data_IF_218454765014
#
_entry.id   IF_218454765014
#
_cell.length_a   1.000
_cell.length_b   1.000
_cell.length_c   1.000
_cell.angle_alpha   90.00
_cell.angle_beta   90.00
_cell.angle_gamma   90.00
#
_symmetry.space_group_name_H-M   'P 1'
#
loop_
_entity.id
_entity.type
_entity.pdbx_description
1 polymer ?
#
# COMPACT_ATOMS: atom_id res chain seq x y z
N UNK A 1 -17.62 -14.77 -11.55
CA UNK A 1 -17.55 -13.51 -10.16
C UNK A 1 -16.76 -12.44 -11.31
N UNK A 2 -17.15 -11.15 -11.23
CA UNK A 2 -16.68 -10.48 -11.86
C UNK A 2 -15.65 -9.56 -11.26
N UNK A 3 -14.88 -9.35 -11.81
CA UNK A 3 -13.52 -9.11 -11.30
C UNK A 3 -14.23 -7.35 -11.47
N UNK A 4 -14.20 -6.63 -9.85
CA UNK A 4 -13.98 -5.46 -10.05
C UNK A 4 -13.19 -4.49 -10.19
N UNK A 5 -12.16 -4.02 -11.14
CA UNK A 5 -11.50 -3.58 -11.24
C UNK A 5 -11.31 -1.97 -10.82
N UNK A 6 -10.42 -1.96 -9.91
CA UNK A 6 -10.15 -0.43 -9.67
C UNK A 6 -10.41 1.01 -10.75
N UNK A 7 -10.67 1.94 -10.85
CA UNK A 7 -10.72 2.92 -11.26
C UNK A 7 -9.18 3.52 -11.96
N UNK A 8 -8.39 3.73 -10.99
CA UNK A 8 -7.00 3.48 -10.45
C UNK A 8 -6.28 2.68 -9.75
N UNK A 9 -5.44 1.88 -11.19
CA UNK A 9 -4.33 0.96 -10.23
C UNK A 9 -2.64 1.53 -10.13
N UNK A 10 -2.07 1.58 -9.12
CA UNK A 10 -0.74 2.09 -9.46
C UNK A 10 0.02 0.20 -10.02
N UNK A 11 1.05 0.85 -11.11
CA UNK A 11 1.81 -0.23 -11.08
C UNK A 11 2.91 -0.34 -10.76
N UNK A 12 3.74 -0.85 -9.11
CA UNK A 12 5.42 -1.26 -9.44
C UNK A 12 6.20 -1.58 -9.64
N UNK A 13 7.44 -0.99 -10.19
CA UNK A 13 8.31 -1.83 -10.31
C UNK A 13 8.95 -2.11 -9.12
N UNK A 14 9.38 -3.51 -8.93
CA UNK A 14 9.89 -4.29 -7.55
C UNK A 14 11.35 -4.30 -8.09
N UNK A 15 11.82 -5.06 -7.72
CA UNK A 15 13.33 -5.34 -7.38
C UNK A 15 13.49 -6.85 -7.62
N UNK A 16 12.84 -7.42 -6.40
CA UNK A 16 12.31 -8.71 -6.31
C UNK A 16 10.82 -9.27 -6.37
N UNK A 17 10.22 -10.21 -7.05
CA UNK A 17 8.96 -10.01 -6.94
C UNK A 17 8.90 -10.96 -5.21
N UNK A 18 9.40 -11.90 -5.44
CA UNK A 18 9.00 -13.01 -4.07
C UNK A 18 9.55 -12.04 -2.70
N UNK A 19 10.14 -11.27 -2.86
CA UNK A 19 10.44 -10.47 -1.69
C UNK A 19 8.92 -9.48 -1.44
N UNK A 20 9.06 -8.98 -2.56
CA UNK A 20 7.67 -8.03 -2.49
C UNK A 20 6.29 -8.75 -2.12
N UNK A 21 6.04 -10.08 -2.64
CA UNK A 21 5.02 -10.89 -2.31
C UNK A 21 5.07 -11.75 -0.81
N UNK A 22 6.49 -12.07 -0.48
CA UNK A 22 6.38 -11.62 1.40
C UNK A 22 5.80 -10.78 1.90
N UNK A 23 6.24 -8.76 1.46
CA UNK A 23 5.54 -8.36 2.08
C UNK A 23 4.26 -8.17 2.24
N UNK A 24 3.73 -7.96 0.37
CA UNK A 24 2.80 -7.84 0.78
C UNK A 24 1.34 -8.55 0.48
N UNK A 25 1.83 -9.52 0.25
CA UNK A 25 0.79 -10.85 0.13
C UNK A 25 0.42 -11.00 2.03
N UNK A 26 2.24 -11.54 2.77
CA UNK A 26 2.37 -12.26 4.01
C UNK A 26 2.40 -11.48 5.05
N UNK A 27 2.40 -10.07 4.71
CA UNK A 27 2.37 -8.80 6.09
C UNK A 27 1.41 -8.06 5.69
N UNK A 28 0.74 -7.48 4.81
CA UNK A 28 -0.11 -6.83 4.19
C UNK A 28 -1.27 -7.36 4.04
N UNK A 29 -1.64 -8.69 4.25
CA UNK A 29 -3.21 -9.12 3.34
C UNK A 29 -3.58 -9.17 2.18
N UNK A 30 -2.86 -8.74 1.45
CA UNK A 30 -3.01 -8.47 -0.44
C UNK A 30 -3.43 -10.07 -0.33
N UNK A 31 -4.29 -10.28 -1.38
CA UNK A 31 -4.43 -11.75 -2.18
C UNK A 31 -4.11 -11.52 -3.56
N UNK A 32 -3.75 -12.55 -4.24
CA UNK A 32 -3.33 -12.51 -5.80
C UNK A 32 -4.14 -12.38 -6.76
N UNK A 33 -4.67 -11.92 -7.60
CA UNK A 33 -5.71 -11.99 -7.88
C UNK A 33 -5.55 -13.05 -9.56
N UNK A 34 -4.10 -12.91 -10.13
CA UNK A 34 -3.43 -13.42 -11.36
C UNK A 34 -2.07 -12.95 -10.77
N UNK A 35 -1.50 -13.94 -11.78
CA UNK A 35 0.11 -13.91 -12.16
C UNK A 35 0.57 -13.98 -13.40
N UNK A 36 1.48 -13.32 -13.84
CA UNK A 36 1.68 -14.01 -15.26
C UNK A 36 3.47 -13.92 -15.01
N UNK A 37 4.34 -15.41 -14.45
CA UNK A 37 5.67 -15.66 -13.84
C UNK A 37 6.77 -15.39 -14.87
N UNK A 38 5.99 -15.35 -16.27
CA UNK A 38 7.07 -15.43 -17.64
C UNK A 38 7.17 -13.86 -17.61
N UNK A 39 6.67 -12.94 -17.09
CA UNK A 39 6.41 -11.18 -17.26
C UNK A 39 7.47 -10.97 -16.01
N UNK A 40 7.00 -11.35 -14.85
CA UNK A 40 7.58 -10.98 -13.49
C UNK A 40 6.30 -10.27 -12.99
N UNK A 41 5.20 -10.43 -13.24
CA UNK A 41 3.72 -9.93 -12.97
C UNK A 41 3.02 -10.58 -12.20
N UNK A 42 2.34 -9.41 -11.17
CA UNK A 42 1.40 -9.80 -9.86
C UNK A 42 0.31 -9.01 -9.64
N UNK A 43 -0.63 -9.03 -9.97
CA UNK A 43 -2.19 -8.21 -9.67
C UNK A 43 -2.76 -8.60 -8.03
N UNK A 44 -2.26 -7.55 -7.17
CA UNK A 44 -2.88 -7.94 -6.40
C UNK A 44 -4.03 -6.84 -5.80
N UNK A 45 -4.99 -7.56 -4.63
CA UNK A 45 -6.08 -7.31 -4.68
C UNK A 45 -6.08 -7.34 -2.78
N UNK A 46 -6.55 -6.04 -1.90
CA UNK A 46 -6.94 -5.96 -0.62
C UNK A 46 -8.31 -5.01 -0.86
N UNK A 47 -9.32 -5.67 -0.75
CA UNK A 47 -10.76 -5.24 -0.70
C UNK A 47 -10.98 -4.31 -1.51
N UNK A 48 -10.70 -4.86 -3.14
CA UNK A 48 -10.94 -3.38 -3.66
C UNK A 48 -9.68 -2.15 -4.30
N UNK A 49 -9.08 -2.41 -3.46
CA UNK A 49 -7.60 -1.49 -3.10
C UNK A 49 -6.17 -2.73 -4.33
N UNK A 50 -6.37 -1.96 -5.53
CA UNK A 50 -5.54 -2.77 -6.15
C UNK A 50 -4.50 -2.22 -6.83
N UNK A 51 -3.55 -3.12 -6.92
CA UNK A 51 -2.06 -2.74 -7.19
C UNK A 51 -1.17 -3.81 -8.10
N UNK A 52 -0.56 -3.15 -8.91
CA UNK A 52 0.39 -4.31 -9.53
C UNK A 52 2.31 -4.12 -9.16
N UNK A 53 2.24 -5.24 -9.06
CA UNK A 53 3.98 -5.32 -9.27
C UNK A 53 4.43 -6.27 -10.08
N UNK A 54 5.67 -5.10 -10.86
CA UNK A 54 6.36 -6.18 -11.66
C UNK A 54 8.00 -5.75 -11.42
N UNK A 55 8.35 -7.02 -11.67
CA UNK A 55 10.16 -7.25 -11.44
C UNK A 55 10.92 -6.55 -12.31
N UNK A 56 11.74 -5.58 -12.09
CA UNK A 56 12.76 -4.80 -12.97
C UNK A 56 13.65 -6.41 -13.56
N UNK A 57 13.25 -6.46 -14.61
CA UNK A 57 13.91 -7.33 -15.78
C UNK A 57 14.58 -6.79 -16.47
N UNK A 58 16.05 -6.02 -16.43
CA UNK A 58 16.89 -5.02 -17.49
C UNK A 58 16.10 -3.56 -17.63
N UNK A 59 15.99 -3.00 -18.44
CA UNK A 59 15.12 -1.84 -18.89
C UNK A 59 14.14 -2.13 -19.54
N UNK A 60 13.26 -3.26 -18.67
CA UNK A 60 11.66 -3.77 -19.07
C UNK A 60 11.02 -2.78 -17.67
N UNK A 61 10.21 -1.82 -18.64
CA UNK A 61 9.29 -1.18 -17.26
C UNK A 61 9.08 0.45 -18.20
N UNK A 62 8.03 0.66 -17.22
CA UNK A 62 7.42 2.36 -17.29
C UNK A 62 8.59 3.70 -16.50
N UNK A 63 9.64 3.40 -17.00
CA UNK A 63 10.72 4.11 -15.94
C UNK A 63 10.94 5.43 -16.91
N UNK A 64 10.42 6.51 -16.39
CA UNK A 64 10.32 7.94 -16.35
C UNK A 64 11.79 8.70 -16.41
N UNK A 65 12.75 8.39 -15.75
CA UNK A 65 14.13 9.09 -15.33
C UNK A 65 14.56 7.98 -14.42
N UNK A 66 15.57 8.30 -13.77
CA UNK A 66 16.86 7.50 -12.95
C UNK A 66 15.94 6.76 -11.91
N UNK A 67 16.04 5.57 -11.44
CA UNK A 67 15.25 4.99 -10.31
C UNK A 67 16.39 5.23 -9.09
N UNK A 68 16.11 5.46 -7.88
CA UNK A 68 16.67 5.78 -6.87
C UNK A 68 16.30 5.37 -5.35
N UNK A 69 16.57 4.39 -4.64
CA UNK A 69 15.51 3.93 -3.82
C UNK A 69 16.34 5.20 -2.59
N UNK A 70 14.68 4.94 -1.48
CA UNK A 70 13.43 4.05 -1.94
C UNK A 70 12.84 4.62 -3.00
N UNK A 71 12.31 3.93 -3.96
CA UNK A 71 11.16 4.18 -5.09
C UNK A 71 10.45 4.93 -4.30
N UNK A 72 9.41 5.80 -4.95
CA UNK A 72 7.79 6.02 -5.28
C UNK A 72 8.62 7.34 -4.23
N UNK A 73 9.44 8.11 -3.79
CA UNK A 73 9.61 9.40 -3.44
C UNK A 73 8.68 10.66 -4.03
N UNK A 74 7.69 11.23 -2.66
CA UNK A 74 6.87 12.39 -2.71
C UNK A 74 5.32 11.29 -2.75
N UNK A 75 5.24 10.03 -3.11
CA UNK A 75 3.64 9.61 -2.76
C UNK A 75 3.43 8.59 -1.77
N UNK A 76 2.83 8.46 -1.33
CA UNK A 76 2.08 7.27 -0.82
C UNK A 76 0.87 7.26 -1.35
N UNK A 77 0.47 5.97 -1.07
CA UNK A 77 -0.57 4.81 -1.33
C UNK A 77 -1.68 5.16 0.21
N UNK A 78 -2.55 5.48 0.31
CA UNK A 78 -3.82 5.29 1.09
C UNK A 78 -4.22 4.11 0.88
N UNK A 79 -4.54 3.44 1.71
CA UNK A 79 -5.35 2.48 1.78
C UNK A 79 -6.16 2.59 2.85
N UNK A 80 -7.34 2.74 2.56
CA UNK A 80 -9.21 2.08 3.64
C UNK A 80 -8.72 0.83 3.74
N UNK A 81 -8.79 1.00 5.40
CA UNK A 81 -9.14 -0.66 5.73
C UNK A 81 -10.16 -0.31 6.92
N UNK A 82 -10.75 -1.54 7.19
CA UNK A 82 -12.01 -1.13 8.80
C UNK A 82 -11.40 -1.12 9.90
N UNK A 83 -9.66 -1.90 9.66
CA UNK A 83 -9.07 -1.73 11.28
C UNK A 83 -7.41 -2.22 10.90
N UNK A 84 -6.21 -0.77 11.32
CA UNK A 84 -5.14 -0.87 11.06
C UNK A 84 -4.30 -2.49 11.80
N UNK A 85 -5.00 -2.97 13.49
CA UNK A 85 -4.36 -3.71 14.17
C UNK A 85 -4.11 -4.70 13.57
N UNK A 86 -4.75 -5.56 12.48
CA UNK A 86 -3.76 -6.93 11.78
C UNK A 86 -2.19 -6.68 11.37
N UNK A 87 -2.84 -5.39 10.57
CA UNK A 87 -1.65 -5.26 9.64
C UNK A 87 -0.70 -4.67 10.80
N UNK A 88 -0.02 -4.15 12.00
CA UNK A 88 0.40 -4.21 13.01
C UNK A 88 1.24 -4.84 13.76
N UNK A 89 -0.05 -5.79 14.02
CA UNK A 89 0.25 -7.32 14.30
C UNK A 89 1.43 -8.02 13.59
N UNK A 90 1.16 -8.35 12.32
CA UNK A 90 1.94 -8.82 11.63
C UNK A 90 3.35 -8.19 11.08
N UNK A 91 3.08 -7.02 11.02
CA UNK A 91 4.56 -6.25 10.82
C UNK A 91 5.65 -6.56 12.05
N UNK A 92 4.51 -6.36 13.58
CA UNK A 92 5.55 -6.15 14.80
C UNK A 92 6.42 -7.62 15.01
N UNK A 93 5.44 -8.23 14.62
CA UNK A 93 5.68 -10.21 14.56
C UNK A 93 6.98 -10.32 13.62
N UNK A 94 6.83 -9.83 12.25
CA UNK A 94 8.08 -9.79 11.33
C UNK A 94 9.10 -8.66 11.59
N UNK A 95 9.13 -8.19 12.43
CA UNK A 95 10.18 -6.76 13.24
C UNK A 95 10.09 -5.83 11.65
N UNK A 96 8.95 -5.64 10.98
CA UNK A 96 9.21 -5.05 10.12
C UNK A 96 9.49 -3.25 10.30
N UNK A 97 9.99 -2.57 10.31
CA UNK A 97 10.32 -1.18 10.48
C UNK A 97 8.78 -0.31 9.90
N UNK A 98 8.47 0.43 10.91
CA UNK A 98 6.74 2.13 10.48
C UNK A 98 7.73 3.18 10.27
N UNK A 99 7.56 3.17 8.83
CA UNK A 99 7.87 4.52 8.64
C UNK A 99 7.57 5.79 9.58
N UNK A 100 6.00 4.89 9.85
CA UNK A 100 5.27 5.91 10.91
C UNK A 100 4.53 5.35 12.00
N UNK A 101 4.70 5.05 13.19
CA UNK A 101 3.57 4.48 14.26
C UNK A 101 2.75 4.90 14.29
N UNK A 102 1.23 4.12 14.50
CA UNK A 102 0.32 4.30 14.82
C UNK A 102 -0.17 5.32 14.97
N UNK A 103 -0.83 6.47 14.45
CA UNK A 103 -1.66 7.77 15.18
C UNK A 103 -2.88 8.02 15.10
N UNK A 104 -3.44 8.47 15.75
CA UNK A 104 -5.15 8.89 15.80
C UNK A 104 -5.25 10.57 15.16
N UNK A 105 -5.59 10.75 13.80
CA UNK A 105 -5.58 12.40 13.58
C UNK A 105 -6.83 12.67 12.90
N UNK A 106 -7.48 13.44 12.91
CA UNK A 106 -8.54 14.00 12.55
C UNK A 106 -8.46 15.28 11.68
N UNK A 107 -8.86 15.14 10.35
CA UNK A 107 -8.64 15.59 8.83
C UNK A 107 -9.64 16.39 8.46
N UNK A 108 -9.63 18.10 8.31
CA UNK A 108 -11.07 18.56 8.53
C UNK A 108 -11.09 18.38 6.64
N UNK A 109 -12.07 18.04 6.61
CA UNK A 109 -13.26 17.97 4.80
C UNK A 109 -14.18 18.86 4.94
N UNK A 110 -13.72 20.34 4.42
CA UNK A 110 -14.89 21.13 5.03
C UNK A 110 -14.79 21.45 6.50
N UNK A 111 -16.56 21.17 6.68
CA UNK A 111 -16.95 21.80 7.83
C UNK A 111 -17.13 20.41 8.89
N UNK A 112 -16.58 19.26 8.19
CA UNK A 112 -16.46 17.64 8.57
C UNK A 112 -14.74 17.81 9.43
N UNK A 113 -14.58 17.14 10.18
CA UNK A 113 -13.60 16.64 10.67
C UNK A 113 -13.81 14.92 10.42
N UNK A 114 -12.92 14.19 9.82
CA UNK A 114 -12.72 12.87 9.49
C UNK A 114 -11.95 12.09 10.54
N UNK A 115 -12.10 11.66 11.42
CA UNK A 115 -11.04 10.68 12.50
C UNK A 115 -10.58 9.77 12.13
N UNK A 116 -9.39 9.38 11.82
CA UNK A 116 -8.55 8.45 11.43
C UNK A 116 -7.39 7.66 12.26
N UNK A 117 -7.04 6.46 12.28
CA UNK A 117 -6.34 5.74 12.63
C UNK A 117 -5.17 5.19 11.73
N UNK A 118 -4.58 5.60 11.67
CA UNK A 118 -3.55 5.60 10.45
C UNK A 118 -2.04 5.46 10.62
N UNK A 119 -1.24 4.42 10.02
CA UNK A 119 0.46 4.53 9.86
C UNK A 119 0.76 4.12 8.81
N UNK A 120 2.07 4.72 8.70
CA UNK A 120 2.72 4.41 7.66
C UNK A 120 4.23 3.40 7.43
N UNK A 121 4.51 2.35 6.36
CA UNK A 121 5.12 1.61 6.20
C UNK A 121 5.83 1.36 4.73
N UNK A 122 7.16 1.20 4.77
CA UNK A 122 7.62 1.30 3.31
C UNK A 122 8.03 -0.85 3.05
N UNK A 123 7.52 -0.50 2.26
CA UNK A 123 7.69 -2.05 1.06
C UNK A 123 9.17 -2.22 0.70
N UNK A 124 9.49 -3.43 0.46
CA UNK A 124 10.99 -3.72 0.39
C UNK A 124 11.64 -2.49 -0.62
N UNK A 125 11.07 -2.13 -1.89
CA UNK A 125 11.81 -1.26 -2.66
C UNK A 125 12.01 0.64 -1.92
N UNK A 126 10.95 0.71 -1.01
CA UNK A 126 10.64 1.69 -0.55
C UNK A 126 9.19 2.61 -0.70
N UNK A 127 8.05 1.89 -1.82
CA UNK A 127 6.93 2.22 -1.86
C UNK A 127 6.07 2.54 -0.55
N UNK A 128 5.81 4.00 -0.42
CA UNK A 128 5.40 4.13 0.72
C UNK A 128 3.78 3.61 0.98
N UNK A 129 3.33 2.86 1.95
CA UNK A 129 1.87 2.50 2.16
C UNK A 129 1.64 3.49 3.55
N UNK A 130 0.23 3.66 2.95
CA UNK A 130 -0.58 4.44 4.07
C UNK A 130 -1.73 3.79 4.61
N UNK A 131 -1.73 2.80 5.59
CA UNK A 131 -2.86 1.99 5.83
C UNK A 131 -4.17 3.05 6.64
N UNK A 132 -5.31 3.28 6.28
CA UNK A 132 -6.00 4.04 7.40
C UNK A 132 -7.36 3.42 7.91
N UNK A 133 -7.62 3.49 8.71
CA UNK A 133 -9.30 3.14 9.63
C UNK A 133 -9.81 4.74 10.23
N UNK A 134 -10.93 4.72 9.95
CA UNK A 134 -12.15 5.66 10.08
C UNK A 134 -12.43 5.18 11.51
N UNK A 135 -11.83 6.65 12.44
CA UNK A 135 -12.45 6.14 13.90
C UNK A 135 -14.18 6.66 13.94
N UNK A 136 -14.00 7.75 13.61
CA UNK A 136 -15.47 8.75 13.35
C UNK A 136 -15.23 10.13 12.65
N UNK A 137 -16.36 10.72 13.02
CA UNK A 137 -16.94 11.71 12.41
C UNK A 137 -17.37 12.99 12.97
N UNK A 138 -16.73 14.13 13.14
CA UNK A 138 -17.57 15.85 13.81
C UNK A 138 -17.12 16.53 13.30
N UNK A 139 -18.30 17.99 13.59
CA UNK A 139 -18.42 18.95 13.24
C UNK A 139 -17.25 19.62 13.37
N UNK A 140 -16.52 20.19 12.50
CA UNK A 140 -14.98 21.35 12.42
C UNK A 140 -15.96 22.54 12.86
N UNK A 141 -16.21 23.07 14.11
CA UNK A 141 -16.50 24.45 15.12
C UNK A 141 -15.48 25.51 14.49
N UNK A 142 -15.19 26.34 14.18
CA UNK A 142 -14.35 27.37 13.73
C UNK A 142 -14.18 27.86 14.79
#
# INVERSE_FOLDING_TARGET
MEIRRAKLVPELLVADIAASLQFWVGLCGFSIMYSREEDGFVYLDLDGAQVMLVERRGDNGWITGPLSVPLGRGINFEIDVPSVEPFLAALANAKWPLFRNPVEQWYRGNDVEIGVREFLVQDPDGYLLRFSAKIGERRHTT
#
